data_IF_200960827340
#
_entry.id   IF_200960827340
#
_cell.length_a   1.000
_cell.length_b   1.000
_cell.length_c   1.000
_cell.angle_alpha   90.00
_cell.angle_beta   90.00
_cell.angle_gamma   90.00
#
_symmetry.space_group_name_H-M   'P 1'
#
loop_
_entity.id
_entity.type
_entity.pdbx_description
1 polymer ?
#
# COMPACT_ATOMS: atom_id res chain seq x y z
N UNK A 1 3.62 -23.22 -11.94
CA UNK A 1 3.98 -22.26 -10.67
C UNK A 1 4.88 -21.06 -11.13
N UNK A 2 6.43 -21.08 -11.73
CA UNK A 2 6.74 -19.99 -12.24
C UNK A 2 6.30 -19.56 -13.07
N UNK A 3 5.36 -19.83 -14.17
CA UNK A 3 5.22 -19.25 -15.06
C UNK A 3 4.20 -17.91 -14.70
N UNK A 4 3.30 -18.54 -13.93
CA UNK A 4 2.15 -17.46 -13.60
C UNK A 4 2.87 -16.03 -13.47
N UNK A 5 3.83 -16.20 -12.37
CA UNK A 5 4.70 -15.13 -11.79
C UNK A 5 5.03 -14.25 -13.17
N UNK A 6 5.94 -14.98 -14.04
CA UNK A 6 6.88 -13.83 -14.80
C UNK A 6 5.55 -13.42 -15.79
N UNK A 7 4.24 -14.04 -16.10
CA UNK A 7 2.88 -12.99 -16.20
C UNK A 7 2.58 -12.08 -15.78
N UNK A 8 2.51 -11.98 -14.75
CA UNK A 8 2.20 -11.11 -13.57
C UNK A 8 3.03 -10.07 -13.42
N UNK A 9 4.41 -10.10 -13.30
CA UNK A 9 5.46 -9.10 -13.71
C UNK A 9 5.52 -8.85 -14.65
N UNK A 10 5.40 -9.63 -16.04
CA UNK A 10 5.68 -9.22 -17.52
C UNK A 10 5.08 -7.55 -17.55
N UNK A 11 3.90 -7.53 -16.94
CA UNK A 11 3.17 -6.23 -17.11
C UNK A 11 4.26 -5.21 -16.71
N UNK A 12 4.70 -5.02 -15.45
CA UNK A 12 5.18 -4.38 -14.76
C UNK A 12 6.49 -3.98 -15.08
N UNK A 13 7.35 -4.83 -15.87
CA UNK A 13 8.86 -5.04 -16.37
C UNK A 13 8.65 -3.98 -17.80
N UNK A 14 7.72 -4.96 -18.58
CA UNK A 14 7.54 -4.16 -20.01
C UNK A 14 7.21 -2.46 -19.43
N UNK A 15 5.91 -2.20 -18.65
CA UNK A 15 5.69 -0.76 -18.80
C UNK A 15 6.82 -0.26 -17.98
N UNK A 16 7.76 -0.68 -17.25
CA UNK A 16 8.88 0.12 -16.61
C UNK A 16 9.96 0.45 -17.97
N UNK A 17 10.24 -0.46 -18.87
CA UNK A 17 11.00 -0.13 -20.10
C UNK A 17 10.53 1.14 -20.90
N UNK A 18 9.27 1.82 -20.62
CA UNK A 18 8.99 2.75 -21.40
C UNK A 18 9.20 4.00 -20.73
N UNK A 19 9.97 4.86 -21.45
CA UNK A 19 10.03 6.18 -20.84
C UNK A 19 9.61 6.86 -21.48
N UNK A 20 9.13 8.18 -20.88
CA UNK A 20 7.87 8.81 -21.47
C UNK A 20 8.34 10.83 -21.00
N UNK A 21 8.54 11.28 -21.92
CA UNK A 21 9.38 12.31 -21.81
C UNK A 21 8.03 13.61 -21.59
N UNK A 22 7.18 13.42 -21.80
CA UNK A 22 6.01 14.49 -22.53
C UNK A 22 5.25 14.72 -20.81
N UNK A 23 5.10 15.63 -20.09
CA UNK A 23 4.56 16.04 -19.38
C UNK A 23 2.97 15.86 -19.59
N UNK A 24 1.97 15.96 -19.96
CA UNK A 24 0.52 15.46 -20.55
C UNK A 24 0.14 14.09 -20.59
N UNK A 25 1.28 13.30 -20.93
CA UNK A 25 0.64 12.01 -21.55
C UNK A 25 1.49 11.33 -20.10
N UNK A 26 2.14 12.29 -18.90
CA UNK A 26 2.53 11.45 -17.46
C UNK A 26 1.39 11.53 -16.87
N UNK A 27 0.76 12.97 -16.56
CA UNK A 27 -0.63 13.12 -15.85
C UNK A 27 -1.69 12.52 -16.67
N UNK A 28 -1.85 12.10 -18.04
CA UNK A 28 -2.94 11.30 -18.59
C UNK A 28 -2.99 10.01 -17.58
N UNK A 29 -1.78 9.72 -17.62
CA UNK A 29 -1.42 8.46 -17.29
C UNK A 29 -1.56 7.65 -15.96
N UNK A 30 -1.55 8.97 -15.24
CA UNK A 30 -1.51 8.89 -13.60
C UNK A 30 -3.34 8.87 -13.59
N UNK A 31 -4.02 9.98 -13.71
CA UNK A 31 -5.29 9.65 -13.66
C UNK A 31 -6.09 8.35 -14.20
N UNK A 32 -5.70 8.31 -15.53
CA UNK A 32 -6.18 6.46 -16.11
C UNK A 32 -5.65 5.49 -14.72
N UNK A 33 -4.28 5.77 -14.27
CA UNK A 33 -4.82 4.99 -13.44
C UNK A 33 -5.47 5.03 -12.33
N UNK A 34 -5.17 5.82 -11.74
CA UNK A 34 -6.15 6.19 -10.58
C UNK A 34 -7.59 5.59 -10.41
N UNK A 35 -8.38 5.80 -12.29
CA UNK A 35 -9.98 5.52 -12.58
C UNK A 35 -9.41 3.95 -12.39
N UNK A 36 -8.61 3.31 -12.64
CA UNK A 36 -8.51 1.90 -12.84
C UNK A 36 -8.63 1.11 -11.42
N UNK A 37 -7.74 1.81 -10.72
CA UNK A 37 -8.13 1.85 -9.04
C UNK A 37 -9.19 1.67 -8.54
N UNK A 38 -10.04 2.64 -8.57
CA UNK A 38 -11.63 2.90 -8.35
C UNK A 38 -12.32 2.13 -8.96
N UNK A 39 -12.29 1.52 -10.21
CA UNK A 39 -12.63 0.33 -11.25
C UNK A 39 -12.56 -1.26 -10.28
N UNK A 40 -11.47 -1.26 -10.34
CA UNK A 40 -10.72 -2.62 -9.65
C UNK A 40 -11.27 -2.69 -7.83
N UNK A 41 -11.47 -2.09 -7.54
CA UNK A 41 -11.93 -1.68 -6.39
C UNK A 41 -13.58 -1.95 -5.89
N UNK A 42 -14.27 -1.40 -7.05
CA UNK A 42 -15.52 -1.25 -7.25
C UNK A 42 -15.44 -3.27 -7.63
N UNK A 43 -14.80 -3.80 -8.05
CA UNK A 43 -15.07 -5.27 -8.80
C UNK A 43 -14.41 -6.05 -7.86
N UNK A 44 -13.82 -5.79 -6.57
CA UNK A 44 -13.10 -6.60 -4.92
C UNK A 44 -14.62 -6.02 -4.57
N UNK A 45 -15.40 -5.01 -4.56
CA UNK A 45 -16.72 -5.46 -3.99
C UNK A 45 -17.53 -5.89 -4.38
N UNK A 46 -17.53 -6.18 -6.03
CA UNK A 46 -18.88 -7.05 -6.05
C UNK A 46 -18.23 -8.95 -5.92
N UNK A 47 -16.78 -9.08 -6.12
CA UNK A 47 -16.37 -10.78 -5.74
C UNK A 47 -17.07 -10.72 -4.38
N UNK A 48 -16.60 -9.59 -3.65
CA UNK A 48 -17.33 -9.92 -2.08
C UNK A 48 -18.67 -10.08 -2.02
N UNK A 49 -19.72 -9.39 -3.11
CA UNK A 49 -20.97 -10.24 -3.09
C UNK A 49 -20.70 -11.52 -3.57
N UNK A 50 -20.57 -11.93 -3.95
CA UNK A 50 -20.26 -13.30 -4.73
C UNK A 50 -19.73 -14.22 -3.68
N UNK A 51 -19.50 -14.20 -2.57
CA UNK A 51 -19.88 -14.95 -1.57
C UNK A 51 -20.20 -15.78 -0.71
N UNK A 52 -20.35 -17.20 -0.83
CA UNK A 52 -21.31 -17.34 0.37
C UNK A 52 -21.03 -17.38 1.69
N UNK A 53 -21.96 -17.16 2.74
CA UNK A 53 -21.44 -17.08 4.23
C UNK A 53 -20.94 -15.63 4.46
N UNK A 54 -21.26 -14.39 3.31
CA UNK A 54 -20.36 -13.28 3.60
C UNK A 54 -20.78 -12.92 4.90
N UNK A 55 -21.45 -13.44 5.82
CA UNK A 55 -21.46 -12.83 7.59
C UNK A 55 -19.71 -13.30 7.76
N UNK A 56 -19.58 -14.32 7.65
CA UNK A 56 -18.61 -15.05 8.14
C UNK A 56 -17.28 -14.40 7.39
N UNK A 57 -16.91 -14.58 6.37
CA UNK A 57 -16.28 -13.92 5.30
C UNK A 57 -16.05 -12.39 6.02
N UNK A 58 -17.28 -11.43 6.23
CA UNK A 58 -16.47 -10.38 6.81
C UNK A 58 -15.94 -10.24 8.32
N UNK A 59 -16.53 -11.04 8.97
CA UNK A 59 -15.97 -11.35 9.97
C UNK A 59 -14.26 -11.69 10.05
N UNK A 60 -13.74 -12.65 9.27
CA UNK A 60 -12.38 -12.97 8.75
C UNK A 60 -11.67 -11.71 8.18
N UNK A 61 -12.20 -11.29 7.39
CA UNK A 61 -11.77 -9.63 6.56
C UNK A 61 -10.99 -8.87 8.31
N UNK A 62 -11.89 -8.44 8.93
CA UNK A 62 -12.21 -7.92 10.13
C UNK A 62 -10.79 -8.32 11.14
N UNK A 63 -11.13 -9.41 11.59
CA UNK A 63 -10.11 -11.05 12.32
C UNK A 63 -8.67 -10.52 11.32
N UNK A 64 -8.51 -10.49 10.73
CA UNK A 64 -7.21 -10.50 9.55
C UNK A 64 -7.09 -8.92 9.59
N UNK A 65 -7.73 -8.26 9.12
CA UNK A 65 -7.01 -6.86 9.12
C UNK A 65 -6.72 -6.29 10.46
N UNK A 66 -6.85 -7.12 11.66
CA UNK A 66 -7.01 -6.26 13.25
C UNK A 66 -6.06 -6.90 13.44
N UNK A 67 -5.62 -7.96 13.55
CA UNK A 67 -4.17 -9.29 13.83
C UNK A 67 -3.05 -8.53 13.24
N UNK A 68 -3.06 -8.23 11.62
CA UNK A 68 -2.31 -8.14 11.03
C UNK A 68 -1.59 -6.28 11.90
N UNK A 69 -2.56 -5.37 11.61
CA UNK A 69 -2.39 -4.29 11.70
C UNK A 69 -2.00 -4.24 12.91
N UNK A 70 -2.27 -4.70 14.44
CA UNK A 70 -1.26 -4.58 15.59
C UNK A 70 -0.17 -5.20 15.68
N UNK A 71 0.08 -6.63 15.19
CA UNK A 71 1.46 -6.93 14.96
C UNK A 71 2.36 -5.88 14.16
N UNK A 72 1.71 -5.86 12.93
CA UNK A 72 2.95 -4.94 11.80
C UNK A 72 3.15 -3.67 12.67
N UNK A 73 1.76 -3.04 12.98
CA UNK A 73 2.07 -1.68 14.17
C UNK A 73 2.70 -1.69 15.50
N UNK A 74 2.88 -2.69 16.17
CA UNK A 74 3.43 -3.24 17.30
C UNK A 74 5.06 -3.49 17.06
N UNK A 75 5.67 -4.04 15.96
CA UNK A 75 7.01 -4.10 15.50
C UNK A 75 7.40 -3.05 14.64
N UNK A 76 6.73 -2.16 14.01
CA UNK A 76 7.30 -1.05 13.39
C UNK A 76 7.07 -0.11 14.76
N UNK A 77 6.39 0.35 15.36
CA UNK A 77 7.05 1.17 16.89
C UNK A 77 7.37 0.60 17.72
N UNK A 78 8.11 -0.49 17.60
CA UNK A 78 9.18 -1.26 18.73
C UNK A 78 10.47 -0.43 17.69
N UNK A 79 10.57 -0.19 16.65
CA UNK A 79 11.97 -0.15 16.37
C UNK A 79 12.00 1.28 16.00
N UNK A 80 11.43 1.81 15.23
CA UNK A 80 11.54 2.89 14.65
C UNK A 80 11.98 4.40 15.32
N UNK A 81 11.37 4.13 16.81
CA UNK A 81 11.69 5.16 17.61
C UNK A 81 13.37 4.91 17.90
N UNK A 82 14.14 3.34 17.87
CA UNK A 82 15.68 3.03 17.69
C UNK A 82 16.34 4.14 16.53
N UNK A 83 16.03 4.26 15.47
CA UNK A 83 16.75 5.19 14.59
C UNK A 83 16.75 6.58 14.94
N UNK A 84 15.43 7.56 15.14
CA UNK A 84 15.11 8.53 16.54
C UNK A 84 16.21 9.07 17.20
N UNK A 85 16.72 7.86 18.21
CA UNK A 85 17.49 8.54 18.92
C UNK A 85 19.03 8.04 18.29
N UNK A 86 19.42 7.15 17.09
CA UNK A 86 20.89 6.74 16.48
C UNK A 86 20.98 7.97 15.46
N UNK A 87 20.18 8.81 14.98
CA UNK A 87 19.95 9.79 13.77
C UNK A 87 18.76 10.41 13.89
N UNK A 88 19.36 11.20 14.85
CA UNK A 88 18.22 12.71 14.83
C UNK A 88 18.19 13.77 13.62
N UNK A 89 17.20 13.67 13.74
CA UNK A 89 16.71 14.66 12.54
C UNK A 89 16.00 16.26 13.20
N UNK A 90 16.50 17.11 12.75
CA UNK A 90 15.89 18.50 13.29
C UNK A 90 14.30 18.84 12.49
N UNK A 91 13.63 18.25 12.44
CA UNK A 91 12.55 19.22 12.11
C UNK A 91 12.09 20.20 12.80
N UNK A 92 11.60 21.26 11.54
CA UNK A 92 11.68 22.70 11.82
C UNK A 92 9.30 22.60 11.64
N UNK A 93 9.35 24.11 12.23
CA UNK A 93 7.80 24.47 12.43
C UNK A 93 7.81 24.62 11.05
N UNK A 94 6.43 24.52 10.02
CA UNK A 94 5.80 25.53 9.55
C UNK A 94 4.36 25.15 9.92
N UNK A 95 3.77 26.22 10.14
CA UNK A 95 2.36 26.59 10.84
C UNK A 95 1.49 26.47 9.69
N UNK A 96 0.93 25.22 9.09
CA UNK A 96 0.31 25.52 8.17
C UNK A 96 -1.65 24.77 8.74
N UNK A 97 -2.57 25.38 8.21
CA UNK A 97 -3.66 24.25 7.90
C UNK A 97 -3.85 23.15 7.20
N UNK A 98 -3.62 22.23 8.20
CA UNK A 98 -3.65 20.51 7.39
C UNK A 98 -4.67 20.46 7.20
N UNK A 99 -5.44 19.81 5.86
CA UNK A 99 -6.88 19.41 5.67
C UNK A 99 -7.01 18.03 5.78
N UNK A 100 -6.22 17.48 6.86
CA UNK A 100 -6.63 16.21 7.34
C UNK A 100 -7.64 15.20 6.92
N UNK A 101 -8.89 16.28 6.96
CA UNK A 101 -10.44 15.77 7.69
C UNK A 101 -10.64 15.30 5.84
N UNK A 102 -10.28 16.35 4.88
CA UNK A 102 -10.31 16.36 3.59
C UNK A 102 -9.75 14.98 3.28
N UNK A 103 -8.21 14.54 3.62
CA UNK A 103 -7.54 13.84 2.88
C UNK A 103 -8.03 12.42 3.67
N UNK A 104 -8.67 12.05 4.95
CA UNK A 104 -9.40 10.89 5.37
C UNK A 104 -10.40 10.73 4.57
N UNK A 105 -11.58 11.85 3.96
CA UNK A 105 -12.66 11.93 3.44
C UNK A 105 -12.30 11.23 1.58
N UNK A 106 -10.88 11.67 1.07
CA UNK A 106 -10.52 10.72 0.14
C UNK A 106 -10.14 9.25 0.31
N UNK A 107 -9.88 9.04 1.73
CA UNK A 107 -9.58 7.59 1.66
C UNK A 107 -10.57 6.82 2.23
N UNK A 108 -11.92 7.85 2.66
CA UNK A 108 -12.88 6.85 3.00
C UNK A 108 -13.93 6.81 1.31
N UNK A 109 -13.11 7.67 0.46
CA UNK A 109 -14.14 7.10 -0.78
C UNK A 109 -13.80 6.01 -1.13
N UNK A 110 -13.09 5.90 -1.05
CA UNK A 110 -12.52 4.53 -1.38
C UNK A 110 -12.82 2.80 -0.48
N UNK A 111 -13.39 3.08 0.57
CA UNK A 111 -14.37 1.81 1.28
C UNK A 111 -15.87 2.49 0.29
N UNK A 112 -16.44 3.35 0.27
CA UNK A 112 -17.64 3.62 -0.40
C UNK A 112 -17.54 3.15 -1.51
N UNK A 113 -17.12 2.99 -2.87
CA UNK A 113 -16.17 2.40 -4.02
C UNK A 113 -16.70 1.19 -3.53
N UNK A 114 -15.47 0.45 -2.56
CA UNK A 114 -16.12 -0.93 -2.89
C UNK A 114 -17.56 -1.66 -1.89
N UNK A 115 -18.03 -0.72 -1.17
CA UNK A 115 -19.14 -0.87 -0.18
C UNK A 115 -20.48 -0.56 -1.60
N UNK A 116 -20.02 0.38 -2.29
CA UNK A 116 -21.06 0.65 -3.61
C UNK A 116 -20.93 -0.77 -4.70
N UNK A 117 -19.64 -1.41 -4.52
CA UNK A 117 -19.69 -2.43 -5.75
C UNK A 117 -20.15 -4.05 -4.91
N UNK A 118 -20.02 -3.88 -3.44
CA UNK A 118 -20.87 -4.72 -2.47
C UNK A 118 -22.36 -5.15 -2.61
N UNK A 119 -22.78 -3.77 -2.18
CA UNK A 119 -24.25 -3.53 -2.66
C UNK A 119 -25.15 -4.23 -3.77
N UNK A 120 -24.43 -3.34 -5.00
CA UNK A 120 -24.83 -3.51 -6.40
C UNK A 120 -24.77 -4.93 -6.71
N UNK A 121 -23.87 -5.59 -6.06
CA UNK A 121 -23.27 -7.07 -6.02
C UNK A 121 -24.33 -7.88 -5.18
N UNK A 122 -24.96 -7.63 -4.33
CA UNK A 122 -26.19 -8.09 -3.72
C UNK A 122 -27.18 -8.02 -4.10
N UNK A 123 -27.44 -6.68 -4.54
CA UNK A 123 -28.77 -6.22 -5.07
C UNK A 123 -29.22 -6.80 -6.43
N UNK A 124 -27.92 -7.26 -7.02
CA UNK A 124 -27.57 -7.50 -8.76
C UNK A 124 -28.10 -8.56 -9.24
N UNK A 125 -29.33 -9.37 -9.14
CA UNK A 125 -29.56 -10.91 -10.04
C UNK A 125 -28.78 -11.33 -11.01
N UNK A 126 -27.10 -10.37 -11.39
CA UNK A 126 -26.56 -10.81 -12.67
C UNK A 126 -25.30 -11.85 -12.23
N UNK A 127 -24.89 -13.19 -12.88
CA UNK A 127 -23.86 -13.72 -12.51
C UNK A 127 -22.98 -12.99 -12.72
N UNK A 128 -21.88 -13.62 -11.49
CA UNK A 128 -20.97 -12.11 -11.21
C UNK A 128 -19.42 -12.80 -11.66
N UNK A 129 -19.68 -14.05 -12.76
CA UNK A 129 -18.55 -14.96 -12.83
C UNK A 129 -17.49 -14.28 -13.68
N UNK A 130 -17.97 -13.13 -14.26
CA UNK A 130 -17.10 -11.88 -15.55
C UNK A 130 -15.28 -11.56 -14.35
N UNK A 131 -16.59 -11.09 -12.98
CA UNK A 131 -15.57 -10.12 -12.13
C UNK A 131 -14.24 -10.91 -11.76
N UNK A 132 -13.64 -11.73 -11.63
CA UNK A 132 -12.41 -12.14 -11.37
C UNK A 132 -11.78 -12.01 -12.80
N UNK A 133 -12.01 -12.52 -14.07
CA UNK A 133 -11.63 -12.48 -15.18
C UNK A 133 -11.18 -10.45 -15.59
N UNK A 134 -12.37 -10.03 -15.66
CA UNK A 134 -12.07 -8.32 -15.62
C UNK A 134 -11.25 -7.99 -14.88
N UNK A 135 -11.19 -8.52 -13.54
CA UNK A 135 -10.23 -7.94 -12.46
C UNK A 135 -8.69 -8.42 -12.97
N UNK A 136 -8.76 -9.31 -13.16
CA UNK A 136 -7.33 -9.73 -13.74
C UNK A 136 -6.62 -9.41 -15.12
N UNK A 137 -7.46 -8.82 -15.93
CA UNK A 137 -7.07 -7.93 -17.09
C UNK A 137 -6.55 -7.04 -16.92
N UNK A 138 -8.15 -5.72 -15.61
CA UNK A 138 -7.50 -4.70 -15.10
C UNK A 138 -6.18 -4.50 -14.09
N UNK A 139 -6.01 -5.17 -13.19
CA UNK A 139 -4.97 -5.61 -13.15
C UNK A 139 -3.48 -5.84 -13.73
N UNK A 140 -3.50 -6.13 -14.89
CA UNK A 140 -2.14 -6.40 -15.95
C UNK A 140 -2.19 -5.12 -16.41
N UNK A 141 -2.87 -4.97 -16.50
CA UNK A 141 -3.45 -2.82 -17.13
C UNK A 141 -2.57 -1.75 -16.37
N UNK A 142 -3.16 -2.04 -14.93
CA UNK A 142 -2.72 -1.28 -13.59
C UNK A 142 -1.35 -1.58 -13.25
N UNK A 143 -0.84 -3.02 -13.84
CA UNK A 143 0.74 -2.79 -13.43
C UNK A 143 1.73 -2.93 -14.38
N UNK A 144 1.60 -2.61 -15.81
CA UNK A 144 1.63 -1.78 -16.66
C UNK A 144 1.95 -0.30 -16.68
N UNK A 145 0.73 0.24 -16.13
CA UNK A 145 1.03 1.73 -15.71
C UNK A 145 1.96 2.10 -14.90
N UNK A 146 1.88 1.29 -13.79
CA UNK A 146 2.61 1.52 -12.64
C UNK A 146 3.88 1.69 -12.93
N UNK A 147 4.59 0.46 -13.85
CA UNK A 147 5.66 0.25 -14.61
C UNK A 147 6.43 1.40 -14.93
N UNK A 148 5.21 1.98 -15.72
CA UNK A 148 5.44 3.43 -16.57
C UNK A 148 5.76 4.35 -15.70
N UNK A 149 4.94 4.61 -14.50
CA UNK A 149 5.09 5.68 -13.32
C UNK A 149 6.31 5.46 -12.93
N UNK A 150 7.29 4.67 -12.37
CA UNK A 150 8.04 4.11 -11.49
C UNK A 150 9.07 4.26 -12.36
N UNK A 151 9.62 3.98 -13.76
CA UNK A 151 10.25 4.70 -14.62
C UNK A 151 10.27 6.03 -14.83
N UNK A 152 9.24 6.47 -14.60
CA UNK A 152 9.10 8.20 -14.81
C UNK A 152 9.06 9.13 -13.25
N UNK A 153 9.43 8.57 -12.65
CA UNK A 153 9.05 9.19 -11.02
C UNK A 153 10.15 9.93 -10.90
N UNK A 154 10.89 10.48 -12.03
CA UNK A 154 11.67 11.37 -11.59
C UNK A 154 13.19 11.75 -10.35
N UNK A 155 13.02 10.25 -9.89
CA UNK A 155 14.26 9.74 -8.75
C UNK A 155 15.22 9.20 -9.74
N UNK A 156 16.49 10.12 -9.30
CA UNK A 156 17.80 9.27 -9.73
C UNK A 156 18.06 8.24 -8.97
N UNK A 157 19.26 7.54 -8.77
CA UNK A 157 19.25 6.38 -8.54
C UNK A 157 20.47 6.78 -7.63
N UNK A 158 21.12 8.09 -8.34
CA UNK A 158 21.87 9.10 -7.23
C UNK A 158 21.58 9.50 -5.85
N UNK A 159 19.53 10.10 -5.94
CA UNK A 159 19.43 10.76 -5.39
C UNK A 159 18.82 9.72 -4.23
N UNK A 160 18.58 8.06 -4.31
CA UNK A 160 18.51 7.61 -3.84
C UNK A 160 19.44 7.10 -2.50
N UNK A 161 20.05 6.81 -3.31
CA UNK A 161 21.85 6.67 -2.63
C UNK A 161 22.54 7.60 -1.64
N UNK A 162 22.21 9.25 -2.07
CA UNK A 162 22.81 10.05 -0.99
C UNK A 162 22.10 9.90 0.47
N UNK A 163 20.69 9.53 0.12
CA UNK A 163 19.94 9.40 1.40
C UNK A 163 19.59 8.52 2.19
N UNK A 164 20.75 8.36 2.53
CA UNK A 164 21.14 6.96 3.55
C UNK A 164 20.07 6.60 4.54
N UNK A 165 19.44 8.05 5.34
CA UNK A 165 18.45 7.69 6.52
C UNK A 165 17.15 7.43 6.17
N UNK A 166 16.75 7.74 4.63
CA UNK A 166 15.66 7.20 3.88
C UNK A 166 15.62 5.79 3.56
N UNK A 167 16.73 5.28 2.94
CA UNK A 167 16.90 4.01 3.11
C UNK A 167 16.85 3.22 4.43
N UNK A 168 17.75 3.80 5.24
CA UNK A 168 17.77 3.02 6.41
C UNK A 168 15.89 2.70 7.00
N UNK A 169 15.30 3.99 6.89
CA UNK A 169 14.04 4.04 7.41
C UNK A 169 13.09 2.42 6.57
N UNK A 170 12.90 2.82 5.15
CA UNK A 170 12.53 1.79 4.41
C UNK A 170 13.11 0.47 4.81
N UNK A 171 14.49 -0.11 5.12
CA UNK A 171 14.72 -1.10 5.14
C UNK A 171 14.31 -1.94 6.69
N UNK A 172 14.59 -1.07 7.86
CA UNK A 172 13.66 -1.08 8.79
C UNK A 172 12.29 -1.72 8.86
N UNK A 173 11.19 -0.86 8.07
CA UNK A 173 9.86 -1.15 7.88
C UNK A 173 9.53 -2.47 7.44
N UNK A 174 10.63 -2.43 6.48
CA UNK A 174 10.76 -3.79 6.01
C UNK A 174 10.74 -5.07 6.80
N UNK A 175 11.73 -5.10 7.53
CA UNK A 175 12.23 -6.08 8.25
C UNK A 175 11.29 -6.45 9.53
N UNK A 176 10.49 -5.12 10.02
CA UNK A 176 9.58 -5.18 10.93
C UNK A 176 8.39 -5.52 10.60
N UNK A 177 8.07 -5.05 9.64
CA UNK A 177 6.68 -5.18 8.93
C UNK A 177 6.43 -6.71 8.53
N UNK A 178 7.99 -7.62 7.95
CA UNK A 178 7.69 -8.92 7.79
C UNK A 178 7.80 -9.85 9.19
N UNK A 179 8.63 -9.27 9.84
CA UNK A 179 8.40 -10.29 11.27
C UNK A 179 6.80 -9.99 12.07
N UNK A 180 6.18 -8.73 11.66
CA UNK A 180 5.03 -8.94 12.23
C UNK A 180 3.97 -9.80 11.30
N UNK A 181 4.63 -9.88 10.18
CA UNK A 181 3.60 -10.78 9.41
C UNK A 181 4.14 -12.24 9.56
N UNK A 182 4.94 -12.61 10.01
CA UNK A 182 5.07 -14.00 10.69
C UNK A 182 4.62 -13.89 11.53
N UNK A 183 4.32 -12.77 12.52
CA UNK A 183 3.72 -13.13 13.95
C UNK A 183 2.12 -13.35 13.59
N UNK A 184 1.57 -12.69 12.95
CA UNK A 184 0.47 -12.33 12.28
C UNK A 184 -0.11 -14.18 12.51
N UNK A 185 0.46 -14.64 11.07
CA UNK A 185 0.65 -15.80 10.26
C UNK A 185 0.21 -17.10 11.82
N UNK A 186 1.31 -16.82 12.93
CA UNK A 186 0.98 -18.05 13.54
C UNK A 186 0.05 -17.51 14.41
N UNK A 187 -0.65 -16.36 14.79
CA UNK A 187 -1.52 -15.94 15.37
C UNK A 187 -2.82 -16.54 15.05
N UNK A 188 -3.05 -16.31 13.42
CA UNK A 188 -4.19 -16.75 12.58
C UNK A 188 -4.22 -18.16 12.05
N UNK A 189 -3.21 -19.21 12.68
CA UNK A 189 -2.94 -20.56 12.37
C UNK A 189 -3.19 -20.54 10.73
N UNK A 190 -2.30 -19.40 9.77
CA UNK A 190 -1.96 -19.67 8.57
C UNK A 190 -0.85 -19.24 8.25
N UNK A 191 -0.50 -19.81 6.82
CA UNK A 191 0.16 -19.86 6.08
C UNK A 191 1.69 -19.31 6.19
N UNK A 192 2.97 -19.27 6.43
CA UNK A 192 3.85 -17.94 6.88
C UNK A 192 3.81 -17.12 5.42
N UNK A 193 3.46 -17.93 4.28
CA UNK A 193 4.34 -17.02 3.11
C UNK A 193 3.10 -16.17 2.89
N UNK A 194 2.16 -16.83 3.20
CA UNK A 194 0.54 -15.68 3.38
C UNK A 194 0.68 -14.02 4.20
N UNK A 195 1.40 -14.84 5.16
CA UNK A 195 1.36 -13.67 6.28
C UNK A 195 2.25 -13.12 5.90
N UNK A 196 3.87 -13.28 5.38
CA UNK A 196 4.34 -12.26 4.32
C UNK A 196 3.87 -11.72 3.68
N UNK A 197 3.20 -11.96 2.41
CA UNK A 197 3.03 -11.59 1.74
C UNK A 197 1.90 -10.22 1.85
N UNK A 198 0.97 -10.69 3.15
CA UNK A 198 0.14 -9.90 3.69
C UNK A 198 0.89 -8.64 4.62
N UNK A 199 1.98 -8.81 5.00
CA UNK A 199 2.93 -7.57 5.29
C UNK A 199 3.82 -6.92 4.79
N UNK A 200 3.93 -7.14 3.32
CA UNK A 200 4.37 -6.53 2.15
C UNK A 200 3.96 -5.38 1.81
N UNK A 201 2.50 -4.96 1.92
CA UNK A 201 1.70 -4.02 1.48
C UNK A 201 2.48 -2.73 1.61
N UNK A 202 3.19 -2.11 3.04
CA UNK A 202 3.85 -1.00 3.36
C UNK A 202 3.17 0.31 3.08
N UNK A 203 1.65 0.45 3.34
CA UNK A 203 1.05 1.10 3.25
C UNK A 203 0.37 2.04 2.20
N UNK A 204 0.62 0.64 0.82
CA UNK A 204 -0.51 0.91 -0.56
C UNK A 204 -1.03 0.05 -0.94
N UNK A 205 -2.12 0.56 -0.22
CA UNK A 205 -3.80 -0.38 -0.14
C UNK A 205 -4.26 -0.85 -1.22
N UNK A 206 -3.99 0.29 -2.76
CA UNK A 206 -4.93 -0.67 -3.82
C UNK A 206 -4.30 -1.24 -4.13
N UNK A 207 -2.91 -1.08 -4.72
CA UNK A 207 -2.30 -2.77 -5.20
C UNK A 207 -1.94 -3.77 -4.18
N UNK A 208 -2.25 -3.27 -2.55
CA UNK A 208 -1.98 -4.64 -2.04
C UNK A 208 -3.45 -5.70 -1.51
N UNK A 209 -4.23 -5.11 -1.32
CA UNK A 209 -5.53 -5.54 -1.77
C UNK A 209 -6.17 -6.24 -3.06
N UNK A 210 -5.58 -5.66 -4.22
CA UNK A 210 -5.86 -6.61 -5.57
C UNK A 210 -4.98 -7.57 -5.71
N UNK A 211 -3.37 -7.30 -5.91
CA UNK A 211 -2.64 -8.33 -5.22
C UNK A 211 -2.99 -10.21 -4.70
N UNK A 212 -3.55 -9.70 -3.39
CA UNK A 212 -4.14 -10.77 -2.59
C UNK A 212 -5.76 -11.17 -2.74
N UNK A 213 -6.18 -10.16 -3.17
CA UNK A 213 -7.36 -10.88 -3.73
C UNK A 213 -7.39 -11.43 -5.38
N UNK A 214 -6.62 -11.57 -6.29
CA UNK A 214 -6.10 -12.10 -7.30
C UNK A 214 -5.40 -13.67 -7.08
N UNK A 215 -4.73 -13.49 -6.03
CA UNK A 215 -3.47 -14.46 -5.48
C UNK A 215 -4.32 -15.72 -4.28
N UNK A 216 -5.04 -14.79 -3.10
CA UNK A 216 -6.09 -15.94 -2.30
C UNK A 216 -7.09 -15.73 -2.17
N UNK A 217 -7.71 -14.76 -2.82
CA UNK A 217 -9.28 -15.13 -3.05
C UNK A 217 -10.05 -13.21 -2.67
N UNK A 218 -10.69 -13.23 -2.11
CA UNK A 218 -11.73 -11.95 -2.23
C UNK A 218 -11.65 -11.67 -0.59
N UNK A 219 -11.70 -12.29 0.28
CA UNK A 219 -11.35 -12.25 1.85
C UNK A 219 -9.62 -11.71 2.09
N UNK A 220 -8.61 -11.69 1.37
CA UNK A 220 -7.55 -11.81 1.39
C UNK A 220 -7.14 -10.41 0.96
N UNK A 221 -7.78 -10.07 -0.26
CA UNK A 221 -7.89 -8.85 -0.61
C UNK A 221 -8.55 -7.45 0.25
N UNK A 222 -9.62 -8.16 0.04
CA UNK A 222 -10.52 -7.24 1.50
C UNK A 222 -9.72 -6.83 2.90
N UNK A 223 -9.13 -8.08 2.95
CA UNK A 223 -8.47 -7.82 4.43
C UNK A 223 -6.63 -6.85 4.35
N UNK A 224 -6.32 -7.23 2.94
CA UNK A 224 -4.95 -6.19 2.82
C UNK A 224 -5.24 -5.11 2.13
N UNK A 225 -6.59 -4.77 1.63
CA UNK A 225 -7.12 -3.30 1.61
C UNK A 225 -7.11 -2.41 3.05
N UNK A 226 -8.03 -3.16 3.81
CA UNK A 226 -8.42 -2.86 4.79
C UNK A 226 -7.14 -2.34 5.52
N UNK A 227 -6.38 -3.38 5.75
CA UNK A 227 -5.25 -3.55 6.45
C UNK A 227 -4.50 -1.94 6.05
N UNK A 228 -4.11 -1.59 5.15
CA UNK A 228 -3.42 -0.66 4.45
C UNK A 228 -3.66 0.66 4.06
N UNK A 229 -5.15 0.11 4.16
CA UNK A 229 -5.82 2.13 4.06
C UNK A 229 -6.46 2.19 6.08
N UNK A 230 -6.15 1.42 6.81
CA UNK A 230 -6.21 2.30 8.43
C UNK A 230 -4.51 2.08 8.75
N UNK A 231 -3.70 1.70 7.91
CA UNK A 231 -2.35 2.16 8.32
C UNK A 231 -1.82 3.79 7.99
N UNK A 232 -2.88 4.15 6.19
CA UNK A 232 -2.75 5.53 6.25
C UNK A 232 -3.37 6.66 7.12
N UNK A 233 -4.72 6.07 7.23
CA UNK A 233 -5.47 6.76 8.42
C UNK A 233 -4.67 6.96 9.75
N UNK A 234 -4.30 5.90 10.31
CA UNK A 234 -3.66 5.94 11.42
C UNK A 234 -2.44 7.14 11.18
N UNK A 235 -1.91 6.73 10.25
CA UNK A 235 0.02 7.87 9.40
C UNK A 235 -0.61 9.45 9.42
N UNK A 236 -1.72 9.73 9.03
CA UNK A 236 -2.18 11.10 8.99
C UNK A 236 -2.11 11.75 11.03
N UNK A 237 -2.69 10.60 11.28
CA UNK A 237 -2.96 11.72 12.42
C UNK A 237 -1.38 11.36 13.33
N UNK A 238 -0.67 9.89 13.17
CA UNK A 238 0.30 9.95 14.16
C UNK A 238 1.39 11.23 12.93
N UNK A 239 1.37 11.22 11.91
CA UNK A 239 2.58 12.59 11.78
C UNK A 239 2.68 13.92 12.37
N UNK A 240 1.62 14.33 11.75
CA UNK A 240 1.55 16.00 13.05
C UNK A 240 1.76 15.29 14.41
N UNK A 241 1.44 14.51 14.97
CA UNK A 241 1.68 14.56 16.53
C UNK A 241 3.07 14.12 16.82
N UNK A 242 3.85 12.87 16.15
CA UNK A 242 5.17 12.43 16.70
C UNK A 242 6.36 13.38 15.65
N UNK A 243 6.03 14.04 14.19
CA UNK A 243 7.03 14.35 13.65
C UNK A 243 7.79 15.47 14.26
N UNK A 244 7.33 16.24 15.09
CA UNK A 244 8.46 17.38 16.06
C UNK A 244 9.45 16.14 16.74
N UNK A 245 9.35 15.17 17.32
CA UNK A 245 9.96 14.60 18.48
C UNK A 245 10.83 13.55 17.78
N UNK A 246 10.15 12.41 16.80
CA UNK A 246 9.91 11.24 16.27
C UNK A 246 10.07 11.27 14.88
N UNK A 247 11.05 12.25 14.08
CA UNK A 247 10.13 11.99 12.57
C UNK A 247 10.90 11.11 11.95
N UNK A 248 11.57 10.52 12.06
CA UNK A 248 12.11 8.74 11.38
C UNK A 248 10.70 7.75 11.47
N UNK A 249 9.98 7.47 13.10
CA UNK A 249 8.74 6.90 13.12
C UNK A 249 8.21 7.59 12.58
N UNK A 250 7.78 8.68 12.30
CA UNK A 250 6.48 9.59 11.75
C UNK A 250 6.56 9.31 10.38
N UNK A 251 7.82 9.18 9.41
CA UNK A 251 7.92 9.26 8.42
C UNK A 251 8.24 7.77 7.81
N UNK A 252 8.65 6.76 8.80
CA UNK A 252 8.53 5.31 8.71
C UNK A 252 7.25 4.97 8.79
N UNK A 253 6.10 5.45 9.81
CA UNK A 253 5.18 4.25 10.03
C UNK A 253 4.37 4.70 8.62
N UNK A 254 4.55 5.81 8.33
CA UNK A 254 3.39 6.08 6.95
C UNK A 254 3.73 4.84 6.17
N UNK A 255 5.36 4.53 5.73
CA UNK A 255 5.52 3.86 5.16
C UNK A 255 5.88 4.65 3.26
N UNK A 256 4.80 3.47 2.24
CA UNK A 256 4.64 4.18 0.93
C UNK A 256 4.31 5.48 0.66
N UNK A 257 3.16 5.65 1.70
CA UNK A 257 2.30 7.19 1.29
C UNK A 257 3.13 8.05 2.06
N UNK A 258 4.21 8.20 2.46
CA UNK A 258 5.17 9.18 2.42
C UNK A 258 5.70 10.05 1.72
N UNK A 259 5.81 9.22 0.58
CA UNK A 259 6.22 9.95 -0.70
C UNK A 259 5.02 10.70 -1.88
N UNK A 260 3.97 10.49 -1.31
CA UNK A 260 2.88 10.94 -2.12
C UNK A 260 1.67 11.65 -1.17
N UNK A 261 1.10 10.60 -0.89
CA UNK A 261 -0.41 11.01 0.28
C UNK A 261 -0.32 11.57 1.27
N UNK A 262 0.66 11.52 2.12
CA UNK A 262 1.56 11.60 3.32
C UNK A 262 2.54 12.73 3.40
N UNK A 263 2.69 13.07 2.02
CA UNK A 263 3.71 13.91 2.25
C UNK A 263 3.24 15.21 1.98
N UNK A 264 2.28 15.94 2.08
CA UNK A 264 2.08 17.31 2.00
C UNK A 264 2.13 17.87 4.21
N UNK A 265 1.78 16.62 4.64
CA UNK A 265 1.47 16.09 5.73
C UNK A 265 3.11 16.58 6.78
N UNK A 266 3.93 15.73 6.15
CA UNK A 266 5.40 15.85 6.41
C UNK A 266 5.78 16.99 6.21
N UNK A 267 5.92 17.58 4.79
CA UNK A 267 6.36 18.62 4.61
C UNK A 267 6.03 19.73 5.25
N UNK A 268 4.58 19.86 5.40
CA UNK A 268 4.12 21.00 6.43
C UNK A 268 4.01 21.32 8.14
N UNK A 269 4.36 19.70 8.40
CA UNK A 269 4.50 19.68 10.15
C UNK A 269 6.13 19.23 10.56
N UNK A 270 7.02 18.81 9.21
CA UNK A 270 8.50 18.30 9.76
C UNK A 270 8.92 19.43 9.09
N UNK A 271 8.95 19.88 8.04
CA UNK A 271 9.46 20.80 7.31
C UNK A 271 10.19 20.37 6.07
N UNK A 272 10.63 20.91 5.47
CA UNK A 272 12.15 20.77 3.80
C UNK A 272 12.53 19.92 4.45
N UNK A 273 13.57 19.67 5.93
CA UNK A 273 14.29 18.53 5.44
C UNK A 273 13.83 17.29 5.76
N UNK A 274 12.49 16.90 6.33
CA UNK A 274 12.26 15.92 5.79
C UNK A 274 11.69 15.23 4.69
N UNK A 275 11.25 15.92 4.13
CA UNK A 275 10.76 15.80 2.51
C UNK A 275 11.80 14.60 1.41
N UNK A 276 13.17 15.24 1.65
CA UNK A 276 13.72 13.95 0.67
C UNK A 276 13.76 12.75 1.51
N UNK A 277 13.71 12.57 2.29
CA UNK A 277 13.82 11.44 3.35
C UNK A 277 12.64 10.49 3.17
N UNK A 278 11.47 11.38 3.16
CA UNK A 278 9.94 10.39 3.03
C UNK A 278 9.61 10.38 1.60
N UNK A 279 10.68 11.06 0.56
CA UNK A 279 10.54 10.57 -0.52
C UNK A 279 10.91 9.75 -0.72
N UNK A 280 12.38 9.41 -0.37
CA UNK A 280 13.39 8.39 -0.77
C UNK A 280 12.50 7.37 0.25
N UNK A 281 12.61 6.98 1.10
CA UNK A 281 11.47 5.91 2.32
C UNK A 281 10.46 5.37 1.18
N UNK A 282 9.43 6.42 0.97
CA UNK A 282 8.32 5.91 0.16
C UNK A 282 8.88 5.28 -1.13
N UNK A 283 9.95 5.58 -1.66
CA UNK A 283 9.58 5.27 -3.38
C UNK A 283 10.57 4.10 -3.28
N UNK A 284 10.91 4.01 -1.92
CA UNK A 284 12.02 2.37 -1.93
C UNK A 284 10.81 1.19 -1.88
N UNK A 285 9.65 1.68 -0.75
CA UNK A 285 9.07 0.64 -0.01
C UNK A 285 8.07 0.74 -0.67
N UNK A 286 7.49 1.12 -1.89
CA UNK A 286 6.15 1.43 -2.93
C UNK A 286 7.24 0.41 -4.10
N UNK A 287 8.31 0.92 -4.54
CA UNK A 287 9.07 -0.26 -5.34
C UNK A 287 8.97 -1.62 -4.51
N UNK A 288 9.42 -1.90 -3.60
CA UNK A 288 9.31 -2.92 -3.34
C UNK A 288 7.87 -4.09 -2.66
N UNK A 289 6.46 -3.13 -2.61
CA UNK A 289 5.36 -4.14 -2.58
C UNK A 289 5.43 -4.54 -3.16
N UNK A 290 5.05 -4.72 -4.80
CA UNK A 290 4.83 -5.84 -6.00
C UNK A 290 6.07 -7.06 -6.02
N UNK A 291 7.02 -6.14 -5.64
CA UNK A 291 8.30 -7.35 -6.09
C UNK A 291 8.00 -8.32 -4.91
N UNK A 292 7.57 -7.98 -2.95
CA UNK A 292 7.28 -8.65 -2.26
C UNK A 292 6.65 -9.54 -2.09
N UNK A 293 5.21 -9.20 -2.32
CA UNK A 293 3.92 -9.59 -1.80
C UNK A 293 3.94 -10.77 -3.28
N UNK A 294 4.71 -10.38 -4.47
CA UNK A 294 4.40 -11.60 -5.29
C UNK A 294 5.43 -12.81 -4.89
N UNK A 295 6.15 -12.57 -4.64
CA UNK A 295 7.64 -13.39 -3.98
C UNK A 295 6.84 -14.39 -3.39
N UNK A 296 6.15 -13.13 -2.04
CA UNK A 296 5.90 -14.60 -1.18
C UNK A 296 4.60 -15.36 -0.78
N UNK A 297 3.88 -14.70 -2.47
CA UNK A 297 2.71 -15.32 -3.03
C UNK A 297 3.13 -16.61 -3.60
N UNK A 298 4.15 -16.67 -4.49
CA UNK A 298 4.38 -17.74 -5.01
C UNK A 298 5.11 -18.82 -4.68
N UNK A 299 5.52 -18.40 -3.07
CA UNK A 299 6.06 -19.38 -2.38
C UNK A 299 4.83 -20.27 -1.06
N UNK A 300 4.04 -19.15 -1.17
CA UNK A 300 2.50 -19.61 -0.44
C UNK A 300 1.77 -20.73 -1.37
N UNK A 301 2.44 -20.76 -2.73
CA UNK A 301 1.40 -21.65 -4.25
C UNK A 301 1.78 -22.81 -4.58
#
# INVERSE_FOLDING_TARGET
>A
MFSGMIFIFAPLVVGYLISISKENTLHLLNKMTSYLIYVILFLMGLSLAALDNLGENLQLIIKFTATFFLCIGFCNLATLPIIDRLFPINASNTSSNLPLALMALESAKLILVVGGGLIIGLLGAMSLDWVDTASEWILFLLLFFIGIQLRNSGLTLRQILINKQGMLIALIIVISSLIGGVLSAFILDIDVYKGLAMASGFGWYSLAGILMGDAFGPVYGGASFMLELLRELVALIMIPVLIRVKPCTAIGYAGATAMDFTLPVIQATGGVKCVPIAIVSGFILSLLVPILMLFFVSLAA
#
